data_IF_008852100419
#
_entry.id   IF_008852100419
#
_cell.length_a   1.000
_cell.length_b   1.000
_cell.length_c   1.000
_cell.angle_alpha   90.00
_cell.angle_beta   90.00
_cell.angle_gamma   90.00
#
_symmetry.space_group_name_H-M   'P 1'
#
loop_
_entity.id
_entity.type
_entity.pdbx_description
1 polymer ?
#
# COMPACT_ATOMS: atom_id res chain seq x y z
N UNK A 1 -39.77 -82.99 13.72
CA UNK A 1 -40.36 -81.66 13.66
C UNK A 1 -39.55 -81.08 12.43
N UNK A 2 -39.95 -80.67 11.21
CA UNK A 2 -39.16 -79.42 9.79
C UNK A 2 -39.55 -78.32 10.21
N UNK A 3 -38.43 -77.79 10.51
CA UNK A 3 -38.50 -75.97 10.28
C UNK A 3 -38.05 -75.36 9.09
N UNK A 4 -38.70 -75.21 7.69
CA UNK A 4 -38.51 -74.86 6.53
C UNK A 4 -37.47 -73.14 6.59
N UNK A 5 -36.34 -73.53 5.56
CA UNK A 5 -35.75 -72.70 4.75
C UNK A 5 -37.07 -71.33 4.45
N UNK A 6 -36.51 -70.15 4.69
CA UNK A 6 -36.62 -69.12 4.19
C UNK A 6 -35.42 -68.32 3.60
N UNK A 7 -35.49 -68.43 2.63
CA UNK A 7 -34.59 -67.81 1.65
C UNK A 7 -34.78 -66.24 1.23
N UNK A 8 -34.41 -65.57 1.97
CA UNK A 8 -34.64 -64.10 1.66
C UNK A 8 -33.98 -63.44 0.46
N UNK A 9 -33.74 -64.44 -0.61
CA UNK A 9 -33.17 -63.54 -1.76
C UNK A 9 -33.51 -62.03 -1.82
N UNK A 10 -33.21 -60.72 -1.60
CA UNK A 10 -33.25 -59.97 -1.70
C UNK A 10 -31.90 -59.29 -2.79
N UNK A 11 -31.54 -59.68 -3.57
CA UNK A 11 -30.70 -58.79 -4.49
C UNK A 11 -31.31 -57.71 -5.29
N UNK A 12 -31.24 -56.76 -4.56
CA UNK A 12 -31.13 -55.36 -4.93
C UNK A 12 -29.84 -55.00 -6.02
N UNK A 13 -30.19 -55.44 -7.32
CA UNK A 13 -29.29 -55.05 -8.10
C UNK A 13 -29.42 -54.13 -8.72
N UNK A 14 -28.72 -52.72 -7.87
CA UNK A 14 -28.24 -51.39 -8.03
C UNK A 14 -28.01 -51.38 -9.54
N UNK A 15 -28.73 -51.16 -10.91
CA UNK A 15 -27.77 -50.79 -11.99
C UNK A 15 -27.46 -49.39 -11.94
N UNK A 16 -26.51 -49.51 -11.71
CA UNK A 16 -25.51 -47.88 -11.91
C UNK A 16 -25.28 -47.61 -13.58
N UNK A 17 -26.81 -46.54 -13.86
CA UNK A 17 -26.34 -46.08 -15.06
C UNK A 17 -25.13 -45.42 -15.63
N UNK A 18 -24.36 -45.54 -15.92
CA UNK A 18 -23.10 -44.83 -16.37
C UNK A 18 -23.78 -43.24 -17.34
N UNK A 19 -24.24 -42.71 -16.19
CA UNK A 19 -25.00 -41.45 -17.14
C UNK A 19 -23.72 -40.08 -16.82
N UNK A 20 -23.28 -40.03 -17.62
CA UNK A 20 -22.11 -38.62 -18.20
C UNK A 20 -21.59 -38.02 -16.78
N UNK A 21 -20.58 -38.21 -15.55
CA UNK A 21 -19.65 -37.23 -15.12
C UNK A 21 -19.39 -36.14 -16.06
N UNK A 22 -20.18 -34.90 -16.06
CA UNK A 22 -19.81 -33.80 -16.43
C UNK A 22 -18.39 -33.48 -15.32
N UNK A 23 -17.92 -33.35 -15.75
CA UNK A 23 -16.66 -32.56 -15.24
C UNK A 23 -17.42 -31.06 -15.26
N UNK A 24 -17.71 -30.32 -14.31
CA UNK A 24 -17.87 -29.33 -13.79
C UNK A 24 -16.51 -28.32 -13.25
N UNK A 25 -15.19 -27.82 -14.08
CA UNK A 25 -14.23 -27.60 -14.08
C UNK A 25 -14.68 -26.13 -13.65
N UNK A 26 -14.19 -25.96 -12.23
CA UNK A 26 -14.42 -24.57 -11.84
C UNK A 26 -13.39 -23.84 -11.84
N UNK A 27 -13.04 -23.22 -12.84
CA UNK A 27 -11.93 -22.20 -13.51
C UNK A 27 -11.88 -21.31 -12.12
N UNK A 28 -11.14 -21.62 -11.52
CA UNK A 28 -11.18 -20.27 -10.30
C UNK A 28 -9.71 -19.45 -10.68
N UNK A 29 -10.50 -18.65 -11.78
CA UNK A 29 -9.86 -17.42 -11.94
C UNK A 29 -9.19 -16.53 -10.58
N UNK A 30 -7.91 -16.93 -10.22
CA UNK A 30 -7.05 -16.17 -9.35
C UNK A 30 -7.18 -14.70 -10.20
N UNK A 31 -7.82 -13.73 -9.57
CA UNK A 31 -7.41 -12.24 -9.47
C UNK A 31 -6.45 -12.04 -9.23
N UNK A 32 -5.34 -12.04 -9.23
CA UNK A 32 -4.59 -11.72 -9.09
C UNK A 32 -4.53 -10.22 -9.17
N UNK A 33 -5.21 -8.91 -8.20
CA UNK A 33 -4.68 -7.61 -7.96
C UNK A 33 -3.52 -7.29 -8.16
N UNK A 34 -3.75 -6.18 -8.84
CA UNK A 34 -2.01 -5.62 -8.91
C UNK A 34 -2.03 -5.26 -7.83
N UNK A 35 -1.35 -6.00 -6.78
CA UNK A 35 -0.68 -5.40 -5.53
C UNK A 35 0.44 -4.11 -5.98
N UNK A 36 -0.10 -2.71 -5.75
CA UNK A 36 1.01 -1.55 -5.78
C UNK A 36 2.25 -1.95 -5.41
N UNK A 37 3.20 -2.56 -6.17
CA UNK A 37 4.33 -2.87 -5.47
C UNK A 37 5.31 -1.92 -4.66
N UNK A 38 5.09 -2.04 -3.27
CA UNK A 38 5.97 -1.36 -2.15
C UNK A 38 6.60 -1.12 -2.89
N UNK A 39 6.97 0.43 -3.00
CA UNK A 39 8.54 1.16 -3.17
C UNK A 39 9.35 0.59 -2.46
N UNK A 40 10.96 0.12 -3.07
CA UNK A 40 12.24 -0.15 -2.54
C UNK A 40 12.76 0.50 -1.68
N UNK A 41 13.09 1.09 -0.36
CA UNK A 41 13.67 1.84 0.52
C UNK A 41 15.43 2.10 0.20
N UNK A 42 15.72 1.17 -0.58
CA UNK A 42 17.30 1.50 -1.10
C UNK A 42 17.43 2.17 -2.27
N UNK A 43 16.29 2.29 -3.28
CA UNK A 43 16.25 3.36 -4.28
C UNK A 43 15.63 4.45 -4.02
N UNK A 44 14.92 4.32 -2.72
CA UNK A 44 14.09 5.65 -2.37
C UNK A 44 15.02 6.57 -1.69
N UNK A 45 15.71 5.87 -0.84
CA UNK A 45 17.38 6.41 -0.50
C UNK A 45 17.96 7.82 -1.27
N UNK A 46 18.63 6.84 -2.27
CA UNK A 46 19.19 7.62 -3.54
C UNK A 46 18.00 8.75 -4.30
N UNK A 47 17.11 8.33 -4.06
CA UNK A 47 15.85 9.36 -4.66
C UNK A 47 15.69 10.57 -3.78
N UNK A 48 15.92 10.52 -2.67
CA UNK A 48 16.03 11.59 -0.99
C UNK A 48 17.46 11.89 -1.69
N UNK A 49 18.38 11.46 -1.54
CA UNK A 49 19.44 12.11 -1.79
C UNK A 49 19.86 13.19 -2.55
N UNK A 50 18.90 12.70 -3.76
CA UNK A 50 19.16 13.44 -5.25
C UNK A 50 18.39 14.75 -5.62
N UNK A 51 17.65 14.40 -4.80
CA UNK A 51 15.87 15.03 -5.01
C UNK A 51 15.32 16.19 -3.86
N UNK A 52 15.59 15.88 -2.46
CA UNK A 52 15.24 16.24 -1.13
C UNK A 52 16.34 16.46 -0.23
N UNK A 53 17.52 16.03 -0.32
CA UNK A 53 18.12 16.38 0.93
C UNK A 53 19.03 17.61 0.88
N UNK A 54 19.21 18.66 0.15
CA UNK A 54 19.04 19.83 -0.17
C UNK A 54 18.57 20.59 0.31
N UNK A 55 17.36 20.11 0.40
CA UNK A 55 16.18 20.91 1.49
C UNK A 55 15.65 20.15 2.50
N UNK A 56 15.67 19.25 2.95
CA UNK A 56 15.13 17.96 4.06
C UNK A 56 16.32 17.44 4.95
N UNK A 57 16.40 17.46 5.67
CA UNK A 57 17.08 16.00 6.72
C UNK A 57 16.21 15.08 6.93
N UNK A 58 16.59 14.00 7.33
CA UNK A 58 16.15 12.67 8.03
C UNK A 58 16.46 12.61 9.76
N UNK A 59 17.38 13.33 9.91
CA UNK A 59 17.29 13.65 11.28
C UNK A 59 16.70 14.00 12.45
N UNK A 60 15.88 14.35 13.38
CA UNK A 60 14.88 14.49 14.00
C UNK A 60 15.73 16.06 14.47
N UNK A 61 14.45 16.56 14.38
CA UNK A 61 14.67 18.17 14.57
C UNK A 61 15.76 19.19 13.91
N UNK A 62 16.39 18.18 13.37
CA UNK A 62 17.17 19.29 11.90
C UNK A 62 16.43 20.11 11.08
N UNK A 63 16.08 20.91 11.11
CA UNK A 63 15.26 22.06 10.18
C UNK A 63 16.47 22.15 8.83
N UNK A 64 15.64 22.18 7.49
CA UNK A 64 17.21 23.33 6.60
C UNK A 64 16.19 24.03 5.98
N UNK A 65 15.78 23.72 4.81
CA UNK A 65 15.04 25.07 3.81
C UNK A 65 13.63 24.49 4.12
N UNK A 66 13.72 23.12 4.30
CA UNK A 66 12.09 22.26 4.67
C UNK A 66 12.47 22.32 6.05
N UNK A 67 10.99 21.52 6.47
CA UNK A 67 11.36 20.37 7.86
C UNK A 67 12.15 19.56 8.15
N UNK A 68 12.64 18.74 8.88
CA UNK A 68 12.99 17.50 9.36
C UNK A 68 11.96 16.38 8.68
N UNK A 69 12.22 15.32 7.75
CA UNK A 69 11.55 14.23 7.57
C UNK A 69 11.30 13.17 8.48
N UNK A 70 12.19 13.04 9.56
CA UNK A 70 11.87 11.85 10.57
C UNK A 70 10.67 11.52 10.91
N UNK A 71 10.27 10.62 10.86
CA UNK A 71 8.84 10.40 10.93
C UNK A 71 7.34 10.85 10.61
N UNK A 72 7.68 11.32 9.64
CA UNK A 72 6.97 12.31 8.79
C UNK A 72 5.32 10.95 8.37
N UNK A 73 5.70 9.75 7.94
CA UNK A 73 5.12 9.27 7.99
C UNK A 73 3.91 8.63 9.05
N UNK A 74 2.61 9.09 8.86
CA UNK A 74 1.83 9.36 10.41
C UNK A 74 1.44 10.49 10.81
N UNK A 75 2.75 11.74 10.58
CA UNK A 75 2.07 12.94 11.18
C UNK A 75 1.10 13.73 10.46
N UNK A 76 1.17 14.97 11.35
CA UNK A 76 0.45 15.74 10.98
C UNK A 76 0.76 17.05 10.08
N UNK A 77 0.06 17.08 9.18
CA UNK A 77 0.64 18.73 8.03
C UNK A 77 1.03 19.73 8.97
N UNK A 78 2.27 20.52 9.07
CA UNK A 78 2.62 21.74 9.33
C UNK A 78 2.71 21.74 11.19
N UNK A 79 3.08 20.17 11.17
CA UNK A 79 3.51 20.34 13.24
C UNK A 79 5.17 19.66 13.67
N UNK A 80 5.89 19.88 12.40
CA UNK A 80 7.28 19.55 12.71
C UNK A 80 7.92 20.68 13.70
N UNK A 81 8.08 20.50 14.97
CA UNK A 81 8.60 21.11 15.67
C UNK A 81 9.67 22.12 15.06
N UNK A 82 9.62 23.46 15.72
CA UNK A 82 10.49 24.49 15.55
C UNK A 82 11.04 25.06 13.83
N UNK A 83 9.81 24.54 12.87
CA UNK A 83 9.79 24.48 11.60
C UNK A 83 8.20 25.70 11.46
N UNK A 84 8.79 27.05 10.50
CA UNK A 84 7.50 27.94 10.02
C UNK A 84 7.12 27.34 8.62
N UNK A 85 6.22 26.84 9.53
CA UNK A 85 5.11 26.26 7.97
C UNK A 85 4.41 28.17 7.09
N UNK A 86 4.14 27.55 6.01
CA UNK A 86 2.70 28.37 5.44
C UNK A 86 2.31 27.99 6.50
N UNK A 87 0.88 29.19 6.72
CA UNK A 87 -0.31 28.98 6.83
C UNK A 87 -1.31 27.74 6.35
N UNK A 88 -1.32 27.79 5.32
CA UNK A 88 -1.84 26.56 4.01
C UNK A 88 -1.42 25.36 4.57
N UNK A 89 -0.01 25.13 5.27
CA UNK A 89 0.51 24.02 5.44
C UNK A 89 -0.28 23.34 6.62
N UNK A 90 -0.02 25.08 7.59
CA UNK A 90 -0.62 24.53 9.38
C UNK A 90 -2.06 23.93 8.91
N UNK A 91 -3.13 24.70 8.16
CA UNK A 91 -4.46 23.85 8.18
C UNK A 91 -4.74 22.94 7.09
N UNK A 92 -3.64 22.36 6.27
CA UNK A 92 -4.10 21.73 5.57
C UNK A 92 -5.36 20.17 5.95
N UNK A 93 -4.38 20.14 7.57
CA UNK A 93 -5.48 18.98 8.06
C UNK A 93 -4.94 17.53 8.02
N UNK A 94 -3.61 17.19 6.61
CA UNK A 94 -3.41 16.32 6.63
C UNK A 94 -2.73 15.54 7.11
N UNK A 95 -3.15 14.09 7.36
CA UNK A 95 -1.94 13.29 8.07
C UNK A 95 -1.61 12.33 7.27
N UNK A 96 0.26 12.45 6.78
CA UNK A 96 0.60 11.91 5.99
C UNK A 96 0.97 10.45 5.98
N UNK A 97 -0.08 9.77 4.81
CA UNK A 97 -0.14 8.39 4.77
C UNK A 97 0.92 8.41 3.70
N UNK A 98 1.00 6.90 2.77
CA UNK A 98 1.34 6.53 1.52
C UNK A 98 0.94 7.37 0.09
N UNK A 99 -0.53 7.37 0.68
CA UNK A 99 -0.83 8.21 -0.84
C UNK A 99 -1.44 9.53 -0.60
N UNK A 100 -1.08 10.42 0.69
CA UNK A 100 -1.18 11.36 0.34
C UNK A 100 0.48 12.22 -0.28
N UNK A 101 0.66 11.32 0.48
CA UNK A 101 2.58 11.90 0.23
C UNK A 101 2.49 11.29 -1.49
N UNK A 102 2.60 10.57 -1.77
CA UNK A 102 2.35 10.18 -3.53
C UNK A 102 1.70 11.54 -4.04
N UNK A 103 0.22 11.73 -3.44
CA UNK A 103 -0.31 12.70 -4.65
C UNK A 103 0.63 14.19 -4.07
N UNK A 104 0.62 14.90 -2.86
CA UNK A 104 1.82 15.58 -2.84
C UNK A 104 3.07 15.55 -3.40
N UNK A 105 3.74 14.79 -2.97
CA UNK A 105 5.26 14.68 -4.16
C UNK A 105 4.67 14.84 -6.03
N UNK A 106 3.78 14.20 -6.61
CA UNK A 106 3.51 14.59 -8.14
C UNK A 106 3.31 15.83 -8.04
N UNK A 107 2.45 16.73 -7.19
CA UNK A 107 2.24 18.33 -7.70
C UNK A 107 1.29 18.98 -6.14
N UNK A 108 2.98 19.43 -5.59
CA UNK A 108 2.47 19.80 -4.05
C UNK A 108 1.37 20.85 -4.15
N UNK A 109 1.60 22.09 -5.28
CA UNK A 109 0.99 23.26 -5.11
C UNK A 109 -0.70 22.85 -5.52
N UNK A 110 -0.69 21.88 -5.83
CA UNK A 110 -2.04 21.21 -6.23
C UNK A 110 -2.59 20.25 -5.41
N UNK A 111 -2.04 19.81 -4.51
CA UNK A 111 -2.67 19.27 -2.99
C UNK A 111 -2.69 19.91 -1.87
N UNK A 112 -1.45 21.15 -1.52
CA UNK A 112 -1.73 21.73 -0.70
C UNK A 112 -1.69 23.64 -1.45
N UNK A 113 -2.94 24.27 -1.57
CA UNK A 113 -2.37 25.35 -2.14
C UNK A 113 -2.11 26.22 -1.37
N UNK A 114 -0.74 27.21 -1.13
CA UNK A 114 -0.05 27.90 -0.70
C UNK A 114 0.93 27.25 0.04
N UNK A 115 1.63 26.13 -0.07
CA UNK A 115 2.78 25.34 0.16
C UNK A 115 3.72 26.03 -0.06
N UNK A 116 4.85 26.37 0.66
CA UNK A 116 6.18 26.92 0.24
C UNK A 116 7.10 25.62 -0.31
N UNK A 117 6.41 24.50 -0.63
CA UNK A 117 7.14 23.31 -1.29
C UNK A 117 7.09 23.41 -2.90
N UNK A 118 8.16 23.90 -3.93
CA UNK A 118 7.32 23.96 -5.18
C UNK A 118 8.11 22.80 -6.11
N UNK A 119 8.93 21.93 -5.45
CA UNK A 119 9.75 21.03 -6.04
C UNK A 119 8.98 19.53 -6.37
N UNK A 120 8.56 18.89 -7.21
CA UNK A 120 7.60 17.99 -7.55
C UNK A 120 8.43 16.74 -8.14
N UNK A 121 8.16 15.51 -7.56
CA UNK A 121 8.93 14.32 -8.53
C UNK A 121 7.51 13.21 -9.55
N UNK A 122 7.94 13.54 -10.78
CA UNK A 122 6.62 13.40 -11.70
C UNK A 122 7.12 11.60 -11.70
N UNK A 123 7.60 11.16 -11.48
CA UNK A 123 8.19 9.51 -11.80
C UNK A 123 7.36 8.90 -10.71
N UNK A 124 6.73 7.87 -10.59
CA UNK A 124 5.85 7.74 -10.17
C UNK A 124 6.68 6.59 -9.01
N UNK A 125 7.24 5.80 -10.03
CA UNK A 125 8.55 5.03 -9.49
C UNK A 125 8.93 5.25 -8.23
N UNK A 126 9.81 6.97 -8.58
CA UNK A 126 10.32 7.44 -7.29
C UNK A 126 9.81 7.77 -6.62
N UNK A 127 8.31 8.53 -6.21
CA UNK A 127 7.59 8.89 -5.47
C UNK A 127 7.30 7.52 -4.81
N UNK A 128 7.05 6.60 -5.35
CA UNK A 128 6.91 5.24 -4.37
C UNK A 128 8.13 4.61 -3.76
N UNK A 129 9.55 4.11 -4.29
CA UNK A 129 10.58 4.06 -3.50
C UNK A 129 10.72 5.07 -2.33
N UNK A 130 11.02 6.75 -2.85
CA UNK A 130 10.77 7.66 -1.48
C UNK A 130 10.27 7.46 -0.41
N UNK A 131 9.07 7.01 -0.60
CA UNK A 131 7.60 7.08 0.31
C UNK A 131 8.53 6.10 0.86
N UNK A 132 8.63 4.74 0.60
CA UNK A 132 9.09 3.44 1.01
C UNK A 132 10.13 3.74 2.32
N UNK A 133 11.33 4.84 1.60
CA UNK A 133 12.45 5.02 2.60
C UNK A 133 12.04 6.28 3.46
N UNK A 134 11.00 6.95 3.35
CA UNK A 134 10.95 7.88 4.84
C UNK A 134 10.04 6.97 5.45
N UNK A 135 9.07 6.01 4.85
CA UNK A 135 8.03 4.81 6.23
C UNK A 135 9.75 4.59 6.96
N UNK A 136 10.95 3.90 6.22
CA UNK A 136 12.00 3.76 7.68
C UNK A 136 12.05 5.05 8.81
N UNK A 137 11.66 5.92 8.38
CA UNK A 137 12.45 6.78 9.32
C UNK A 137 11.35 6.86 10.40
N UNK A 138 10.67 5.74 11.16
CA UNK A 138 9.63 6.09 12.25
C UNK A 138 10.14 6.29 13.25
N UNK A 139 9.58 7.00 14.05
CA UNK A 139 10.13 7.28 15.74
C UNK A 139 10.19 6.04 16.25
#
# INVERSE_FOLDING_TARGET
MKFADIRIDWVWQMRLSPTTAGLLLIEVLLTSSPALAAGDPAAGEKVFESHCAVCHATTPGENKVGPSLAGIVGSKSGTVPGFDFSPAMKNANVTWDDADLDKFLANPTGFVHGTKMFVNLPNETDRQNVIAYLDTLKK
#
